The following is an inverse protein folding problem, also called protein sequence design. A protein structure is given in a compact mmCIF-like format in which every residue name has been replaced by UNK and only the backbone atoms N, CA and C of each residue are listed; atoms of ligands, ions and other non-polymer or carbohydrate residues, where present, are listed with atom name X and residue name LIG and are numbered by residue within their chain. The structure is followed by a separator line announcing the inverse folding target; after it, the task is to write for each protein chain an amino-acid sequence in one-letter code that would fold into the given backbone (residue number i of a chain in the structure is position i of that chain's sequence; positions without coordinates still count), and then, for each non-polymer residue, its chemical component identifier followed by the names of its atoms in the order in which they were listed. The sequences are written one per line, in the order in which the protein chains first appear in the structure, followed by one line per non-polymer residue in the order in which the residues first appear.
data_IF_137694474232
#
_entry.id   IF_137694474232
#
_cell.length_a   1.000
_cell.length_b   1.000
_cell.length_c   1.000
_cell.angle_alpha   90.00
_cell.angle_beta   90.00
_cell.angle_gamma   90.00
#
_symmetry.space_group_name_H-M   'P 1'
#
loop_
_entity.id
_entity.type
_entity.pdbx_description
1 polymer ?
#
# COMPACT_ATOMS: atom_id res chain seq x y z
N UNK A 1 -12.10 6.87 21.33
CA UNK A 1 -11.08 7.66 20.44
C UNK A 1 -11.89 8.52 19.53
N UNK A 2 -11.87 9.52 19.09
CA UNK A 2 -11.46 10.38 17.87
C UNK A 2 -11.09 9.60 16.73
N UNK A 3 -11.80 9.63 15.82
CA UNK A 3 -10.64 9.18 14.53
C UNK A 3 -10.29 10.23 13.61
N UNK A 4 -9.30 10.79 13.25
CA UNK A 4 -8.49 11.54 12.79
C UNK A 4 -8.48 10.96 10.84
N UNK A 5 -8.77 11.60 10.10
CA UNK A 5 -8.49 11.44 8.65
C UNK A 5 -8.20 12.40 7.97
N UNK A 6 -6.77 11.96 7.13
CA UNK A 6 -5.84 13.22 6.76
C UNK A 6 -5.88 12.68 5.06
N UNK A 7 -5.72 13.45 4.60
CA UNK A 7 -5.98 13.54 2.70
C UNK A 7 -7.43 13.53 2.17
N UNK A 8 -7.71 13.99 2.59
CA UNK A 8 -9.65 13.66 2.56
C UNK A 8 -9.99 14.46 1.45
N UNK A 9 -10.72 13.45 0.73
CA UNK A 9 -11.32 13.67 -0.77
C UNK A 9 -12.69 14.09 -0.92
N UNK A 10 -13.66 14.42 -1.96
CA UNK A 10 -15.27 14.40 -1.78
C UNK A 10 -15.47 12.61 -1.40
N UNK A 11 -14.95 11.48 -2.02
CA UNK A 11 -15.09 10.39 -1.82
C UNK A 11 -14.72 9.58 -0.44
N UNK A 12 -13.43 9.27 -0.35
CA UNK A 12 -12.99 8.50 0.35
C UNK A 12 -11.60 9.87 1.10
N UNK A 13 -10.52 9.27 1.72
CA UNK A 13 -9.96 9.65 2.84
C UNK A 13 -8.69 8.54 2.44
N UNK A 14 -7.23 9.12 2.41
CA UNK A 14 -6.13 8.21 2.35
C UNK A 14 -5.66 7.70 3.57
N UNK A 15 -6.20 8.17 4.78
CA UNK A 15 -5.09 7.85 5.81
C UNK A 15 -6.51 7.79 6.92
N UNK A 16 -6.72 7.40 7.77
CA UNK A 16 -7.01 7.11 9.32
C UNK A 16 -6.30 6.62 10.05
N UNK A 17 -6.14 7.55 10.95
CA UNK A 17 -6.18 7.46 12.76
C UNK A 17 -6.65 7.15 14.03
N UNK A 18 -6.93 6.33 14.53
CA UNK A 18 -7.10 6.17 15.71
C UNK A 18 -6.62 5.71 17.08
N UNK A 19 -6.05 6.81 17.88
CA UNK A 19 -5.11 6.26 18.84
C UNK A 19 -3.76 5.71 18.62
N UNK A 20 -3.26 4.90 18.41
CA UNK A 20 -1.58 4.60 17.84
C UNK A 20 -2.05 3.56 16.05
N UNK A 21 -3.59 3.64 16.02
CA UNK A 21 -3.99 2.61 15.39
C UNK A 21 -4.07 3.66 13.23
N UNK A 22 -3.00 3.22 12.58
CA UNK A 22 -3.08 4.24 11.17
C UNK A 22 -3.83 2.69 10.50
N UNK A 23 -4.52 3.38 9.39
CA UNK A 23 -4.98 2.82 8.13
C UNK A 23 -5.11 3.74 7.24
N UNK A 24 -4.52 3.07 6.06
CA UNK A 24 -4.25 3.22 4.47
C UNK A 24 -5.61 2.94 3.60
N UNK A 25 -6.05 3.79 3.04
CA UNK A 25 -7.02 3.48 2.03
C UNK A 25 -5.87 2.68 0.93
N UNK A 26 -6.78 2.04 -0.38
CA UNK A 26 -5.91 1.51 -1.42
C UNK A 26 -4.87 2.36 -1.73
N UNK A 27 -3.89 1.79 -2.08
CA UNK A 27 -2.71 2.34 -3.00
C UNK A 27 -2.09 1.92 -4.18
N UNK A 28 -2.15 3.17 -4.91
CA UNK A 28 -1.87 2.88 -6.38
C UNK A 28 -0.83 3.24 -7.05
N UNK A 29 -0.25 3.30 -8.43
CA UNK A 29 0.73 3.79 -9.02
C UNK A 29 0.18 5.15 -8.91
N UNK A 30 1.03 6.21 -9.48
CA UNK A 30 0.36 7.82 -10.23
C UNK A 30 0.53 7.43 -11.58
N UNK A 31 1.39 6.56 -12.09
CA UNK A 31 1.27 6.43 -13.38
C UNK A 31 0.87 5.05 -14.45
N UNK A 32 0.29 4.89 -14.72
CA UNK A 32 -0.35 3.67 -15.21
C UNK A 32 -0.11 2.93 -16.04
N UNK A 33 0.67 3.56 -17.32
CA UNK A 33 1.44 3.26 -18.33
C UNK A 33 3.25 2.47 -18.02
N UNK A 34 3.30 2.44 -16.68
CA UNK A 34 4.31 1.76 -16.03
C UNK A 34 3.62 0.27 -16.06
N UNK A 35 4.64 -0.91 -16.06
CA UNK A 35 4.67 -1.83 -16.04
C UNK A 35 4.48 -2.43 -14.41
N UNK A 36 4.68 -3.88 -14.16
CA UNK A 36 4.01 -4.49 -12.61
C UNK A 36 5.00 -3.72 -11.69
N UNK A 37 6.44 -3.70 -12.09
CA UNK A 37 7.63 -3.60 -11.17
C UNK A 37 7.88 -1.94 -11.10
N UNK A 38 7.15 -0.80 -12.50
CA UNK A 38 7.08 0.19 -11.64
C UNK A 38 5.78 0.68 -11.21
N UNK A 39 4.96 0.70 -11.48
CA UNK A 39 3.71 0.21 -10.56
C UNK A 39 4.17 0.07 -9.07
N UNK A 40 4.04 -0.93 -8.63
CA UNK A 40 4.71 -1.35 -7.10
C UNK A 40 5.50 -0.69 -6.92
N UNK A 41 6.29 0.11 -7.55
CA UNK A 41 7.17 1.00 -6.90
C UNK A 41 6.79 1.73 -6.59
N UNK A 42 5.58 2.50 -7.45
CA UNK A 42 4.89 4.05 -7.00
C UNK A 42 4.18 3.64 -5.92
N UNK A 43 3.62 2.09 -6.11
CA UNK A 43 2.49 1.89 -4.77
C UNK A 43 3.45 2.46 -3.39
N UNK A 44 4.58 1.50 -3.14
CA UNK A 44 5.08 1.82 -2.67
C UNK A 44 5.51 2.82 -2.05
N UNK A 45 5.82 4.35 -2.70
CA UNK A 45 6.26 5.62 -2.68
C UNK A 45 5.38 6.32 -1.81
N UNK A 46 3.82 5.71 -2.50
CA UNK A 46 2.92 6.10 -1.74
C UNK A 46 2.54 5.70 -0.50
N UNK A 47 2.72 4.80 -0.17
CA UNK A 47 2.48 4.55 1.16
C UNK A 47 3.47 4.77 2.28
N UNK A 48 4.82 5.33 1.78
CA UNK A 48 6.12 5.05 2.54
C UNK A 48 5.63 6.67 2.95
N UNK A 49 4.88 7.72 1.93
CA UNK A 49 4.80 9.07 2.32
C UNK A 49 4.02 9.01 3.09
N UNK A 50 2.27 8.60 2.98
CA UNK A 50 1.27 8.26 3.88
C UNK A 50 1.32 8.10 5.38
N UNK A 51 2.49 7.19 5.47
CA UNK A 51 2.88 6.28 6.72
C UNK A 51 3.43 7.48 7.41
N UNK A 52 4.43 8.50 6.81
CA UNK A 52 5.59 9.65 7.31
C UNK A 52 4.02 10.46 7.66
N UNK A 53 3.28 10.87 6.99
CA UNK A 53 2.10 11.62 7.40
C UNK A 53 1.54 11.61 8.53
N UNK A 54 1.46 10.05 8.76
CA UNK A 54 0.37 9.62 9.69
C UNK A 54 1.54 9.99 11.27
N UNK A 55 3.19 9.38 10.51
CA UNK A 55 3.72 9.80 11.96
C UNK A 55 4.36 8.38 12.61
N UNK A 56 4.23 7.43 11.63
CA UNK A 56 5.36 6.05 11.14
C UNK A 56 5.69 5.58 9.69
N UNK A 57 6.00 4.29 10.11
CA UNK A 57 6.90 4.22 8.66
C UNK A 57 6.39 2.33 9.06
N UNK A 58 7.15 1.59 7.29
CA UNK A 58 6.62 0.87 6.78
C UNK A 58 7.68 -0.29 8.05
N UNK A 59 7.97 -0.04 8.79
CA UNK A 59 8.69 -1.02 9.94
C UNK A 59 7.62 -1.25 10.98
N UNK A 60 6.60 -0.46 11.20
CA UNK A 60 5.57 -0.80 11.86
C UNK A 60 4.04 -0.97 11.34
N UNK A 61 4.46 -1.95 10.07
CA UNK A 61 2.92 -2.02 9.18
C UNK A 61 2.66 -3.10 9.85
N UNK A 62 1.59 -3.60 10.58
CA UNK A 62 0.92 -4.59 11.08
C UNK A 62 0.09 -5.97 9.44
N UNK A 63 -0.04 -5.05 8.79
CA UNK A 63 -0.35 -6.33 7.58
C UNK A 63 -0.94 -5.38 6.27
N UNK A 64 -0.82 -5.94 4.90
CA UNK A 64 -0.90 -5.78 3.92
C UNK A 64 -1.83 -6.47 2.90
N UNK A 65 -2.28 -6.42 2.22
CA UNK A 65 -3.62 -6.49 1.41
C UNK A 65 -3.06 -6.30 -0.16
N UNK A 66 -2.78 -7.11 -1.02
CA UNK A 66 -2.15 -6.87 -2.51
C UNK A 66 -3.38 -7.16 -3.38
N UNK A 67 -3.47 -6.08 -4.06
CA UNK A 67 -4.67 -6.72 -5.45
C UNK A 67 -4.03 -6.68 -6.04
N UNK A 68 -3.67 -7.69 -7.23
CA UNK A 68 -3.14 -7.79 -8.61
C UNK A 68 -3.84 -7.69 -9.49
N UNK A 69 -4.07 -7.75 -10.64
CA UNK A 69 -4.88 -7.77 -11.99
C UNK A 69 -4.48 -9.31 -12.62
N UNK A 70 -3.65 -9.42 -12.84
CA UNK A 70 -3.62 -10.91 -13.28
C UNK A 70 -2.26 -11.37 -12.67
N UNK A 71 -2.54 -12.22 -11.59
CA UNK A 71 -1.69 -13.01 -10.49
C UNK A 71 -0.20 -13.91 -11.13
N UNK A 72 -1.01 -14.49 -12.36
CA UNK A 72 0.28 -15.40 -12.87
C UNK A 72 1.03 -14.85 -13.94
N UNK A 73 0.67 -13.79 -14.42
CA UNK A 73 1.87 -12.51 -15.06
C UNK A 73 2.27 -11.80 -14.24
N UNK A 74 1.80 -11.12 -12.98
CA UNK A 74 2.55 -9.85 -12.47
C UNK A 74 3.38 -10.48 -10.85
N UNK A 75 2.86 -11.46 -10.45
CA UNK A 75 3.20 -11.98 -9.08
C UNK A 75 4.55 -11.53 -9.05
N UNK A 76 5.54 -12.42 -10.00
CA UNK A 76 6.57 -12.68 -9.67
C UNK A 76 7.59 -11.08 -10.02
N UNK A 77 7.04 -10.24 -10.83
CA UNK A 77 7.64 -8.88 -10.78
C UNK A 77 7.19 -7.92 -9.49
N UNK A 78 5.94 -7.93 -9.26
CA UNK A 78 5.58 -7.48 -7.88
C UNK A 78 6.56 -8.19 -6.77
N UNK A 79 6.59 -9.14 -7.00
CA UNK A 79 7.90 -9.83 -5.51
C UNK A 79 8.90 -9.16 -5.31
N UNK A 80 9.76 -9.47 -6.84
CA UNK A 80 10.55 -8.74 -6.65
C UNK A 80 10.99 -7.48 -6.34
N UNK A 81 10.18 -6.39 -6.54
CA UNK A 81 10.52 -4.82 -5.66
C UNK A 81 10.16 -5.16 -4.15
N UNK A 82 9.12 -6.06 -4.07
CA UNK A 82 8.50 -6.41 -2.68
C UNK A 82 9.51 -6.89 -1.64
N UNK A 83 10.57 -7.40 -2.47
CA UNK A 83 11.29 -8.16 -1.82
C UNK A 83 12.92 -6.36 -1.25
N UNK A 84 12.49 -6.53 -2.03
CA UNK A 84 13.73 -5.05 -1.91
C UNK A 84 13.09 -3.59 -1.48
N UNK A 85 11.83 -3.67 -1.65
CA UNK A 85 11.42 -2.97 -0.42
C UNK A 85 11.73 -3.33 1.28
N UNK A 86 11.09 -4.27 1.72
CA UNK A 86 11.23 -5.35 2.41
C UNK A 86 12.71 -5.60 3.51
N UNK A 87 13.93 -4.88 2.49
CA UNK A 87 14.95 -5.55 2.54
C UNK A 87 16.09 -5.41 4.25
N UNK A 88 15.33 -4.36 4.36
CA UNK A 88 15.89 -3.77 5.86
C UNK A 88 14.71 -3.88 6.84
N UNK A 89 13.70 -4.78 6.91
CA UNK A 89 12.69 -5.09 7.87
C UNK A 89 12.78 -6.25 7.72
N UNK A 90 11.76 -7.07 8.87
CA UNK A 90 11.29 -8.31 8.76
C UNK A 90 10.32 -7.93 7.88
N UNK A 91 10.00 -9.43 7.21
CA UNK A 91 8.69 -9.74 6.37
C UNK A 91 7.75 -9.49 7.13
N UNK A 92 7.17 -8.60 6.46
CA UNK A 92 5.27 -8.43 6.63
C UNK A 92 4.52 -8.93 6.35
N UNK A 93 3.03 -9.32 7.29
CA UNK A 93 2.19 -10.26 7.42
C UNK A 93 1.54 -9.84 5.74
N UNK A 94 1.12 -10.38 5.21
CA UNK A 94 0.20 -9.98 3.58
C UNK A 94 -0.70 -11.03 2.93
N UNK A 95 -1.59 -10.62 2.47
CA UNK A 95 -2.02 -11.51 1.70
C UNK A 95 -2.40 -10.91 0.39
N UNK A 96 -2.08 -12.12 -1.20
CA UNK A 96 -1.84 -11.20 -2.15
C UNK A 96 -2.93 -11.74 -3.14
N UNK A 97 -4.16 -11.61 -3.65
CA UNK A 97 -5.21 -11.83 -4.12
C UNK A 97 -5.19 -11.07 -5.80
N UNK A 98 -6.31 -12.35 -6.69
CA UNK A 98 -6.20 -11.60 -7.95
C UNK A 98 -7.30 -10.82 -7.75
N UNK A 99 -7.61 -9.80 -8.45
CA UNK A 99 -8.75 -8.78 -8.37
C UNK A 99 -9.04 -8.09 -9.77
N UNK A 100 -9.87 -7.92 -10.44
CA UNK A 100 -10.33 -6.81 -10.99
C UNK A 100 -10.61 -5.25 -10.62
N UNK A 101 -9.39 -4.31 -11.33
CA UNK A 101 -9.54 -3.45 -10.87
C UNK A 101 -10.29 -2.11 -11.41
N UNK A 102 -10.40 -1.15 -10.83
CA UNK A 102 -11.15 0.52 -11.47
C UNK A 102 -11.23 0.36 -13.27
N UNK A 103 -10.22 0.28 -13.45
CA UNK A 103 -9.32 0.78 -14.69
C UNK A 103 -8.49 -0.38 -15.35
N UNK A 104 -8.59 -0.47 -16.50
CA UNK A 104 -7.97 -1.57 -16.97
C UNK A 104 -6.25 -1.86 -16.98
N UNK A 105 -5.51 -0.18 -16.68
CA UNK A 105 -3.81 -0.13 -16.59
C UNK A 105 -3.55 -0.09 -15.33
N UNK A 106 -4.52 -0.74 -14.21
CA UNK A 106 -4.20 -0.31 -12.96
C UNK A 106 -3.76 -1.90 -13.01
N UNK A 107 -2.65 -2.61 -12.38
CA UNK A 107 -2.11 -3.79 -12.32
C UNK A 107 -2.35 -4.34 -10.68
N UNK A 108 -1.84 -3.14 -9.85
CA UNK A 108 -1.34 -3.53 -8.33
C UNK A 108 -2.40 -2.36 -7.73
N UNK A 109 -2.82 -2.58 -6.52
CA UNK A 109 -3.15 -2.02 -5.55
C UNK A 109 -2.98 -2.68 -4.05
N UNK A 110 -2.55 -2.01 -2.91
CA UNK A 110 -1.96 -2.28 -2.05
C UNK A 110 -3.07 -1.70 -0.65
N UNK A 111 -3.71 -2.04 0.30
CA UNK A 111 -3.85 -1.60 1.60
C UNK A 111 -3.24 -1.95 2.65
N UNK A 112 -2.96 -1.01 3.94
CA UNK A 112 -2.22 -0.98 4.68
C UNK A 112 -2.74 -0.86 6.19
N UNK A 113 -2.19 -1.73 7.03
CA UNK A 113 -2.64 -1.30 8.46
C UNK A 113 -1.53 -0.83 9.21
N UNK A 114 -0.99 -0.02 9.64
CA UNK A 114 0.10 0.09 10.68
C UNK A 114 0.15 0.56 12.00
N UNK A 115 0.80 0.76 12.90
CA UNK A 115 0.75 1.33 14.03
C UNK A 115 1.65 2.75 14.50
N UNK A 116 1.59 3.32 15.02
CA UNK A 116 2.71 4.36 15.43
C UNK A 116 3.52 4.29 16.32
N UNK A 117 4.72 4.15 16.33
CA UNK A 117 5.96 3.63 17.45
C UNK A 117 5.08 4.67 18.60
N UNK A 118 6.03 3.70 19.92
CA UNK A 118 5.40 4.34 21.14
C UNK A 118 6.55 5.64 21.34
#
# INVERSE_FOLDING_TARGET
MAVQRLHVSNRFSEIAVSGNLVHLAGQLASDFDLDIKGQTQQTFDMIDQFLADAGTDKSHIMSVIIFVKDIEQDYAGMNEVWDAWCSDIQALPRTCVEAKMYQPDVLVEMTVVAVKPE
#
